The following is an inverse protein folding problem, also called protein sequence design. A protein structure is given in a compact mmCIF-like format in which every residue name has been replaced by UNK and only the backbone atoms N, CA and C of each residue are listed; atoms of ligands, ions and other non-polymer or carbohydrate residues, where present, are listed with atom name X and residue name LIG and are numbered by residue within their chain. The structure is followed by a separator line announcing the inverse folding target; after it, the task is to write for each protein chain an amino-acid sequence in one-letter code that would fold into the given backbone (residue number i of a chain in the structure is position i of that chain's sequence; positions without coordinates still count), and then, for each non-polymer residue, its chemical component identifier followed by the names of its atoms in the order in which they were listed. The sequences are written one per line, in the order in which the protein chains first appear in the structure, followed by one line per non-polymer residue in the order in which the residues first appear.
data_IF_415380433968
#
_entry.id   IF_415380433968
#
_cell.length_a   1.000
_cell.length_b   1.000
_cell.length_c   1.000
_cell.angle_alpha   90.00
_cell.angle_beta   90.00
_cell.angle_gamma   90.00
#
_symmetry.space_group_name_H-M   'P 1'
#
loop_
_entity.id
_entity.type
_entity.pdbx_description
1 polymer ?
#
# COMPACT_ATOMS: atom_id res chain seq x y z
N UNK A 1 29.17 103.65 26.33
CA UNK A 1 28.20 103.70 26.45
C UNK A 1 27.22 103.33 25.46
N UNK A 2 26.46 104.45 24.79
CA UNK A 2 25.23 104.25 23.74
C UNK A 2 25.63 103.40 22.41
N UNK A 3 26.62 103.86 22.14
CA UNK A 3 27.67 103.40 20.90
C UNK A 3 28.07 102.05 21.15
N UNK A 4 28.55 101.51 22.49
CA UNK A 4 28.72 99.94 22.33
C UNK A 4 27.68 99.17 23.02
N UNK A 5 26.80 99.73 23.42
CA UNK A 5 25.54 98.80 23.31
C UNK A 5 24.51 98.70 21.95
N UNK A 6 24.67 99.72 21.14
CA UNK A 6 24.31 99.56 20.06
C UNK A 6 25.67 98.51 18.59
N UNK A 7 26.29 98.44 19.08
CA UNK A 7 27.14 97.15 18.51
C UNK A 7 26.74 95.62 18.95
N UNK A 8 26.86 95.58 20.34
CA UNK A 8 26.51 94.48 20.98
C UNK A 8 25.00 93.51 20.77
N UNK A 9 24.03 94.85 20.41
CA UNK A 9 22.76 94.16 20.01
C UNK A 9 22.57 94.31 18.48
N UNK A 10 23.47 94.72 17.77
CA UNK A 10 23.41 94.16 16.21
C UNK A 10 24.15 92.87 16.40
N UNK A 11 24.97 92.37 16.77
CA UNK A 11 25.63 91.39 16.57
C UNK A 11 24.65 90.32 17.20
N UNK A 12 24.09 90.40 18.66
CA UNK A 12 23.26 89.75 18.80
C UNK A 12 21.95 89.43 17.62
N UNK A 13 21.65 90.71 17.22
CA UNK A 13 20.58 90.70 16.28
C UNK A 13 21.04 89.45 14.82
N UNK A 14 22.51 89.44 14.56
CA UNK A 14 22.82 89.19 13.31
C UNK A 14 22.88 87.68 13.54
N UNK A 15 23.45 87.21 15.05
CA UNK A 15 23.64 85.94 15.57
C UNK A 15 21.88 85.14 16.06
N UNK A 16 21.01 86.09 16.23
CA UNK A 16 19.90 85.39 16.08
C UNK A 16 19.03 85.13 15.35
N UNK A 17 19.13 86.34 14.02
CA UNK A 17 18.88 85.61 12.17
C UNK A 17 19.40 84.48 12.12
N UNK A 18 20.74 84.00 12.24
CA UNK A 18 21.18 83.01 11.80
C UNK A 18 20.98 81.42 12.73
N UNK A 19 20.78 82.09 13.83
CA UNK A 19 19.70 80.99 14.52
C UNK A 19 18.65 80.47 14.07
N UNK A 20 17.50 81.91 13.99
CA UNK A 20 16.25 81.37 12.95
C UNK A 20 16.16 80.68 11.72
N UNK A 21 17.22 81.17 11.13
CA UNK A 21 18.01 80.40 9.68
C UNK A 21 18.04 79.12 9.77
N UNK A 22 18.94 78.51 10.88
CA UNK A 22 19.01 77.32 10.89
C UNK A 22 17.69 76.19 11.58
N UNK A 23 16.86 77.02 12.63
CA UNK A 23 15.99 76.27 13.23
C UNK A 23 15.22 76.33 11.73
N UNK A 24 14.86 77.08 10.99
CA UNK A 24 14.00 76.76 9.79
C UNK A 24 14.62 75.71 8.92
N UNK A 25 15.64 75.29 8.46
CA UNK A 25 16.26 74.60 7.94
C UNK A 25 16.22 73.02 8.49
N UNK A 26 16.69 72.84 10.28
CA UNK A 26 16.51 71.93 10.85
C UNK A 26 14.80 71.24 10.52
N UNK A 27 14.01 72.45 10.62
CA UNK A 27 12.59 72.34 10.60
C UNK A 27 12.24 71.36 9.52
N UNK A 28 12.77 72.46 8.08
CA UNK A 28 12.37 71.53 6.91
C UNK A 28 12.97 69.95 6.85
N UNK A 29 14.11 69.41 7.47
CA UNK A 29 14.30 68.15 7.26
C UNK A 29 13.84 67.47 8.26
N UNK A 30 13.40 67.68 9.51
CA UNK A 30 12.30 66.97 10.31
C UNK A 30 10.39 67.02 9.52
N UNK A 31 10.37 68.06 9.15
CA UNK A 31 8.92 67.31 8.25
C UNK A 31 9.70 66.66 6.97
N UNK A 32 10.45 66.73 6.55
CA UNK A 32 10.90 65.51 5.33
C UNK A 32 10.84 64.15 6.20
N UNK A 33 11.75 64.00 7.13
CA UNK A 33 11.47 62.57 7.88
C UNK A 33 9.81 62.40 8.47
N UNK A 34 9.53 63.06 8.99
CA UNK A 34 7.86 62.87 9.28
C UNK A 34 6.81 62.11 8.15
N UNK A 35 7.34 62.80 6.72
CA UNK A 35 6.50 62.28 5.82
C UNK A 35 7.15 61.21 5.78
N UNK A 36 8.58 60.52 5.78
CA UNK A 36 8.74 59.43 5.26
C UNK A 36 8.54 58.42 5.98
N UNK A 37 8.21 58.64 7.19
CA UNK A 37 7.71 57.77 8.54
C UNK A 37 6.09 57.60 8.30
N UNK A 38 5.37 59.04 7.82
CA UNK A 38 4.24 58.59 7.73
C UNK A 38 3.40 57.45 6.31
N UNK A 39 5.08 57.66 5.21
CA UNK A 39 4.60 56.83 4.10
C UNK A 39 5.25 55.30 4.86
N UNK A 40 6.02 54.89 5.37
CA UNK A 40 6.48 53.71 6.42
C UNK A 40 5.41 53.08 6.86
N UNK A 41 4.44 53.95 7.52
CA UNK A 41 3.24 54.00 8.32
C UNK A 41 2.32 52.78 7.40
N UNK A 42 2.40 53.36 6.22
CA UNK A 42 1.18 53.34 5.48
C UNK A 42 1.30 52.06 4.64
N UNK A 43 2.71 51.93 4.56
CA UNK A 43 3.68 50.65 4.03
C UNK A 43 3.06 49.29 5.12
N UNK A 44 3.30 49.50 6.29
CA UNK A 44 3.46 48.63 7.53
C UNK A 44 1.53 48.25 7.38
N UNK A 45 0.88 48.77 7.14
CA UNK A 45 -0.42 48.70 7.29
C UNK A 45 -1.39 48.24 6.10
N UNK A 46 -0.31 48.48 5.39
CA UNK A 46 -0.89 47.39 3.56
C UNK A 46 -0.35 45.90 4.10
N UNK A 47 1.34 45.66 4.59
CA UNK A 47 1.46 44.65 5.10
C UNK A 47 0.76 43.87 5.74
N UNK A 48 0.28 44.47 7.16
CA UNK A 48 -0.65 44.15 8.14
C UNK A 48 -2.12 43.18 7.47
N UNK A 49 -2.60 44.06 6.44
CA UNK A 49 -3.75 43.64 5.93
C UNK A 49 -3.43 42.11 4.84
N UNK A 50 -2.17 42.57 4.48
CA UNK A 50 -2.12 41.12 3.81
C UNK A 50 -1.71 39.58 4.51
N UNK A 51 -1.06 40.11 5.85
CA UNK A 51 -1.17 38.79 6.80
C UNK A 51 -2.49 38.41 7.68
N UNK A 52 -3.24 39.33 7.63
CA UNK A 52 -4.53 39.16 8.13
C UNK A 52 -5.18 38.14 6.97
N UNK A 53 -4.74 38.15 5.56
CA UNK A 53 -5.74 37.64 4.65
C UNK A 53 -5.11 36.35 4.61
N UNK A 54 -3.66 36.31 4.76
CA UNK A 54 -2.68 35.14 4.84
C UNK A 54 -3.43 33.98 5.90
N UNK A 55 -3.29 34.74 7.26
CA UNK A 55 -3.85 34.03 8.48
C UNK A 55 -5.00 33.60 8.24
N UNK A 56 -6.27 33.94 7.56
CA UNK A 56 -7.53 33.59 7.57
C UNK A 56 -7.65 32.31 5.82
N UNK A 57 -6.73 32.11 5.21
CA UNK A 57 -6.55 31.09 4.40
C UNK A 57 -5.77 29.87 5.16
N UNK A 58 -4.77 30.21 6.33
CA UNK A 58 -4.10 29.03 6.99
C UNK A 58 -5.20 28.62 7.77
N UNK A 59 -6.23 29.49 8.70
CA UNK A 59 -7.43 29.29 9.43
C UNK A 59 -8.01 28.05 8.60
N UNK A 60 -8.22 28.09 7.19
CA UNK A 60 -9.19 27.50 6.63
C UNK A 60 -8.65 26.06 6.46
N UNK A 61 -7.22 26.08 5.60
CA UNK A 61 -6.34 24.80 5.18
C UNK A 61 -6.04 24.00 6.79
N UNK A 62 -5.90 24.82 8.19
CA UNK A 62 -6.10 23.85 9.35
C UNK A 62 -7.11 22.82 9.32
N UNK A 63 -8.30 23.57 9.64
CA UNK A 63 -9.36 23.40 9.45
C UNK A 63 -9.92 21.74 8.38
N UNK A 64 -9.30 22.40 7.10
CA UNK A 64 -9.34 21.14 6.16
C UNK A 64 -8.34 20.02 6.20
N UNK A 65 -7.50 20.07 6.94
CA UNK A 65 -6.57 19.30 7.08
C UNK A 65 -6.91 18.57 8.38
N UNK A 66 -7.55 18.71 9.81
CA UNK A 66 -8.53 18.36 10.89
C UNK A 66 -9.48 17.48 10.41
N UNK A 67 -9.80 18.04 9.60
CA UNK A 67 -11.07 16.54 8.30
C UNK A 67 -10.48 15.66 7.68
N UNK A 68 -8.93 16.24 7.25
CA UNK A 68 -8.02 15.08 6.49
C UNK A 68 -7.69 14.10 7.54
N UNK A 69 -7.13 14.21 8.51
CA UNK A 69 -6.67 13.78 10.13
C UNK A 69 -7.84 12.74 10.51
N UNK A 70 -9.48 12.80 10.58
CA UNK A 70 -10.22 12.49 10.57
C UNK A 70 -10.97 10.96 9.69
N UNK A 71 -10.42 11.50 8.58
CA UNK A 71 -11.09 10.53 7.35
C UNK A 71 -9.81 9.27 7.02
N UNK A 72 -8.60 9.84 7.65
CA UNK A 72 -7.67 9.04 7.87
C UNK A 72 -7.86 8.01 8.99
N UNK A 73 -8.08 8.90 10.04
CA UNK A 73 -7.77 7.74 11.26
C UNK A 73 -8.99 6.98 11.13
N UNK A 74 -9.86 7.06 10.46
CA UNK A 74 -11.20 6.31 10.43
C UNK A 74 -10.98 4.94 9.28
N UNK A 75 -9.98 5.64 8.46
CA UNK A 75 -9.72 4.78 7.34
C UNK A 75 -8.70 3.32 7.83
N UNK A 76 -7.45 3.72 8.76
CA UNK A 76 -6.62 2.68 9.71
C UNK A 76 -7.20 2.12 10.14
N UNK A 77 -8.45 2.56 11.01
CA UNK A 77 -8.94 1.84 11.88
C UNK A 77 -9.67 1.01 10.83
N UNK A 78 -10.64 1.20 9.83
CA UNK A 78 -10.78 0.19 9.00
C UNK A 78 -10.11 -0.98 9.11
N UNK A 79 -9.10 -0.42 8.25
CA UNK A 79 -8.25 -1.59 7.26
C UNK A 79 -7.51 -2.44 8.15
N UNK A 80 -7.17 -1.89 9.66
CA UNK A 80 -6.94 -2.69 10.89
C UNK A 80 -7.61 -4.05 10.69
N UNK A 81 -9.10 -3.59 10.78
CA UNK A 81 -10.13 -4.29 11.03
C UNK A 81 -10.26 -5.80 10.28
N UNK A 82 -9.95 -4.98 8.72
CA UNK A 82 -10.13 -5.60 7.39
C UNK A 82 -8.67 -6.90 7.27
N UNK A 83 -7.52 -6.91 7.72
CA UNK A 83 -6.73 -7.07 7.98
C UNK A 83 -6.52 -8.34 9.47
N UNK A 84 -7.34 -7.89 10.09
CA UNK A 84 -7.45 -8.90 11.29
C UNK A 84 -8.42 -9.93 10.66
N UNK A 85 -9.35 -9.75 9.70
CA UNK A 85 -10.27 -10.54 9.84
C UNK A 85 -9.13 -11.20 8.47
N UNK A 86 -8.65 -10.77 7.85
CA UNK A 86 -7.86 -11.57 6.92
C UNK A 86 -6.97 -12.66 7.38
N UNK A 87 -6.45 -12.44 8.91
CA UNK A 87 -5.30 -13.05 9.54
C UNK A 87 -6.53 -14.50 10.20
N UNK A 88 -7.49 -14.06 10.25
CA UNK A 88 -8.23 -14.87 10.51
C UNK A 88 -8.81 -16.04 9.91
N UNK A 89 -9.17 -15.72 8.51
CA UNK A 89 -9.16 -16.25 7.28
C UNK A 89 -7.62 -17.19 7.24
N UNK A 90 -6.52 -16.39 6.86
CA UNK A 90 -5.21 -17.22 6.77
C UNK A 90 -5.43 -18.38 8.02
N UNK A 91 -5.99 -18.69 8.81
CA UNK A 91 -5.80 -19.37 9.50
C UNK A 91 -6.35 -20.57 9.40
N UNK A 92 -8.11 -20.24 9.00
CA UNK A 92 -8.53 -20.98 8.98
C UNK A 92 -8.63 -21.86 7.46
N UNK A 93 -7.89 -21.27 6.65
CA UNK A 93 -7.30 -21.74 5.48
C UNK A 93 -6.30 -22.88 5.77
N UNK A 94 -5.43 -22.19 6.26
CA UNK A 94 -4.00 -22.78 7.31
C UNK A 94 -4.52 -24.60 7.67
N UNK A 95 -5.67 -24.74 8.77
CA UNK A 95 -5.81 -25.36 9.12
C UNK A 95 -7.22 -26.65 8.48
N UNK A 96 -7.22 -25.89 6.91
CA UNK A 96 -7.67 -26.71 5.88
C UNK A 96 -7.24 -27.31 5.54
N UNK A 97 -5.39 -27.02 4.90
CA UNK A 97 -4.35 -26.90 4.43
C UNK A 97 -4.18 -28.60 5.59
N UNK A 98 -4.27 -28.63 6.69
CA UNK A 98 -3.68 -29.37 7.74
C UNK A 98 -4.74 -30.99 7.48
N UNK A 99 -5.32 -30.57 7.61
CA UNK A 99 -6.55 -31.77 7.38
C UNK A 99 -6.46 -32.29 5.91
N UNK A 100 -5.95 -31.44 5.08
CA UNK A 100 -5.90 -32.34 3.36
C UNK A 100 -4.94 -33.02 3.55
N UNK A 101 -4.10 -32.42 4.25
CA UNK A 101 -2.55 -32.90 4.05
C UNK A 101 -2.63 -34.30 4.54
N UNK A 102 -3.40 -34.75 5.86
CA UNK A 102 -3.61 -35.93 6.44
C UNK A 102 -4.55 -36.63 5.71
N UNK A 103 -5.50 -36.23 5.03
CA UNK A 103 -6.54 -36.88 4.08
C UNK A 103 -5.65 -37.40 2.77
N UNK A 104 -4.60 -36.93 2.09
CA UNK A 104 -3.75 -37.19 1.13
C UNK A 104 -2.92 -38.20 1.33
N UNK A 105 -2.70 -38.23 2.59
CA UNK A 105 -1.53 -38.99 3.61
C UNK A 105 -2.28 -40.63 3.38
N UNK A 106 -3.35 -40.28 4.15
CA UNK A 106 -4.52 -41.42 3.69
C UNK A 106 -5.20 -42.12 2.81
N UNK A 107 -5.10 -41.23 1.61
CA UNK A 107 -5.08 -41.68 0.48
C UNK A 107 -4.22 -42.67 -0.12
N UNK A 108 -2.81 -41.69 -0.15
CA UNK A 108 -1.50 -42.76 -1.08
C UNK A 108 -1.81 -43.66 0.12
N UNK A 109 -1.90 -44.05 0.84
CA UNK A 109 -2.11 -45.38 1.93
C UNK A 109 -2.47 -46.48 0.81
N UNK A 110 -3.96 -45.91 0.65
CA UNK A 110 -5.63 -46.41 0.51
C UNK A 110 -4.78 -47.33 -1.30
N UNK A 111 -4.27 -46.34 -1.62
CA UNK A 111 -3.91 -46.24 -3.11
C UNK A 111 -2.91 -47.36 -3.43
N UNK A 112 -1.76 -47.24 -2.38
CA UNK A 112 -0.68 -48.55 -2.51
C UNK A 112 -1.23 -49.52 -2.41
N UNK A 113 -2.03 -49.78 -1.91
CA UNK A 113 -3.30 -50.82 -0.77
C UNK A 113 -3.61 -51.26 -2.06
N UNK A 114 -4.16 -50.75 -2.25
CA UNK A 114 -5.07 -51.30 -3.78
C UNK A 114 -4.13 -51.83 -4.70
N UNK A 115 -3.44 -51.04 -5.17
CA UNK A 115 -2.15 -51.80 -6.54
C UNK A 115 -1.79 -53.07 -5.59
N UNK A 116 -1.56 -53.05 -4.57
CA UNK A 116 -0.82 -54.23 -3.93
C UNK A 116 -2.07 -55.65 -4.36
N UNK A 117 -2.74 -55.14 -3.47
CA UNK A 117 -4.32 -56.46 -4.09
C UNK A 117 -4.40 -56.49 -5.73
N UNK A 118 -4.46 -55.12 -6.68
CA UNK A 118 -4.14 -55.54 -7.93
C UNK A 118 -3.37 -56.58 -8.75
N UNK A 119 -2.33 -56.65 -7.87
CA UNK A 119 -0.96 -57.66 -8.43
C UNK A 119 -1.11 -58.99 -8.17
N UNK A 120 -1.95 -58.92 -6.69
CA UNK A 120 -2.37 -60.17 -6.66
C UNK A 120 -3.26 -60.87 -7.54
N UNK A 121 -4.33 -60.34 -7.94
CA UNK A 121 -5.27 -60.49 -8.76
C UNK A 121 -4.84 -60.84 -9.85
N UNK A 122 -3.49 -60.09 -10.48
CA UNK A 122 -2.98 -59.93 -11.64
C UNK A 122 -1.81 -61.70 -11.60
N UNK A 123 -1.66 -62.38 -10.28
CA UNK A 123 -0.75 -63.31 -10.65
C UNK A 123 -2.09 -64.29 -10.45
N UNK A 124 -3.23 -64.22 -9.78
CA UNK A 124 -4.49 -65.44 -9.87
C UNK A 124 -4.51 -65.64 -11.25
N UNK A 125 -5.07 -64.85 -12.03
CA UNK A 125 -5.56 -64.48 -13.38
C UNK A 125 -4.14 -65.36 -14.14
N UNK A 126 -3.35 -65.03 -14.20
CA UNK A 126 -1.97 -65.58 -14.78
C UNK A 126 -1.85 -67.56 -14.25
N UNK A 127 -2.17 -67.69 -13.23
CA UNK A 127 -2.30 -68.99 -12.67
C UNK A 127 -3.41 -69.47 -13.67
N UNK A 128 -4.60 -68.73 -13.47
CA UNK A 128 -5.79 -69.59 -14.29
C UNK A 128 -5.68 -69.85 -15.40
N UNK A 129 -4.85 -69.16 -16.52
CA UNK A 129 -4.38 -69.36 -17.69
C UNK A 129 -3.67 -70.28 -17.70
N UNK A 130 -2.52 -70.99 -17.02
CA UNK A 130 -1.76 -71.96 -16.92
C UNK A 130 -2.47 -72.94 -16.79
N UNK A 131 -3.32 -72.98 -15.53
CA UNK A 131 -4.23 -74.10 -15.42
C UNK A 131 -5.25 -74.48 -16.35
N UNK A 132 -5.87 -73.58 -17.06
CA UNK A 132 -6.61 -73.87 -18.33
C UNK A 132 -5.90 -74.54 -19.69
N UNK A 133 -4.81 -74.26 -19.70
CA UNK A 133 -4.02 -74.78 -20.43
C UNK A 133 -3.39 -76.46 -20.54
N UNK A 134 -3.08 -76.21 -18.88
CA UNK A 134 -3.09 -77.59 -18.53
C UNK A 134 -4.48 -78.56 -18.90
N UNK A 135 -5.64 -77.83 -18.43
CA UNK A 135 -6.71 -79.37 -18.42
C UNK A 135 -7.29 -79.13 -20.09
N UNK A 136 -6.65 -78.08 -20.77
CA UNK A 136 -6.71 -78.54 -22.28
C UNK A 136 -5.93 -79.45 -22.88
N UNK A 137 -4.41 -79.77 -22.45
CA UNK A 137 -3.29 -80.76 -22.80
C UNK A 137 -4.42 -82.05 -22.54
N UNK A 138 -4.34 -82.43 -20.62
CA UNK A 138 -4.97 -83.28 -20.58
C UNK A 138 -6.42 -83.99 -21.12
N UNK A 139 -7.45 -83.54 -21.61
CA UNK A 139 -8.29 -83.62 -22.51
C UNK A 139 -7.94 -83.61 -23.93
N UNK A 140 -7.24 -83.18 -24.48
CA UNK A 140 -6.66 -83.56 -25.72
C UNK A 140 -5.57 -85.08 -25.74
N UNK A 141 -5.34 -85.36 -24.31
CA UNK A 141 -5.26 -86.90 -23.98
C UNK A 141 -6.00 -87.91 -24.10
N UNK A 142 -6.86 -87.66 -23.70
CA UNK A 142 -8.21 -88.38 -23.30
C UNK A 142 -8.91 -88.46 -24.92
N UNK A 143 -8.95 -87.28 -25.49
CA UNK A 143 -9.39 -87.77 -26.37
C UNK A 143 -8.69 -88.62 -27.63
N UNK A 144 -7.44 -88.27 -27.71
CA UNK A 144 -6.63 -89.00 -28.11
C UNK A 144 -6.90 -90.58 -27.93
N UNK A 145 -6.93 -90.80 -26.32
CA UNK A 145 -7.14 -92.12 -25.79
C UNK A 145 -8.81 -93.13 -26.34
N UNK A 146 -9.37 -91.91 -26.47
CA UNK A 146 -10.85 -92.73 -27.01
C UNK A 146 -10.68 -92.97 -28.57
N UNK A 147 -10.05 -92.03 -28.96
CA UNK A 147 -9.94 -91.89 -30.76
C UNK A 147 -8.98 -93.58 -30.78
N UNK A 148 -7.78 -94.02 -29.89
CA UNK A 148 -7.28 -95.10 -30.43
C UNK A 148 -8.08 -96.37 -29.66
N UNK A 149 -8.87 -96.25 -28.66
CA UNK A 149 -9.72 -97.07 -28.23
C UNK A 149 -10.86 -97.62 -29.51
N UNK A 150 -11.54 -96.60 -29.89
CA UNK A 150 -12.15 -96.56 -30.50
C UNK A 150 -12.12 -97.56 -31.89
N UNK A 151 -10.67 -97.41 -32.45
CA UNK A 151 -10.09 -98.24 -33.81
C UNK A 151 -9.76 -99.39 -33.04
N UNK A 152 -9.60 -99.56 -31.81
CA UNK A 152 -9.49 -101.19 -31.41
C UNK A 152 -10.06 -101.59 -31.16
N UNK A 153 -11.33 -101.40 -30.66
CA UNK A 153 -12.47 -101.61 -30.33
C UNK A 153 -13.40 -102.20 -31.84
N UNK A 154 -13.24 -101.39 -32.84
CA UNK A 154 -13.53 -101.61 -34.60
C UNK A 154 -13.14 -103.20 -34.64
N UNK A 155 -11.44 -102.90 -34.60
CA UNK A 155 -10.73 -104.03 -34.85
C UNK A 155 -11.15 -105.08 -34.25
N UNK A 156 -11.00 -105.34 -33.14
CA UNK A 156 -11.50 -106.25 -32.07
C UNK A 156 -13.37 -107.05 -32.61
N UNK A 157 -13.93 -106.19 -32.96
CA UNK A 157 -15.35 -106.25 -33.79
C UNK A 157 -15.34 -107.00 -35.07
N UNK A 158 -14.43 -106.93 -35.51
CA UNK A 158 -14.05 -107.12 -37.07
C UNK A 158 -13.47 -108.76 -36.40
N UNK A 159 -12.69 -108.79 -35.58
CA UNK A 159 -12.46 -110.23 -35.35
C UNK A 159 -12.89 -111.08 -34.70
N UNK A 160 -13.94 -110.67 -33.81
CA UNK A 160 -14.83 -110.89 -33.70
C UNK A 160 -15.98 -112.10 -34.58
N UNK A 161 -16.53 -111.06 -35.37
CA UNK A 161 -17.48 -110.96 -37.04
C UNK A 161 -16.30 -112.43 -37.40
N UNK A 162 -14.94 -112.13 -37.69
CA UNK A 162 -14.65 -113.39 -38.44
C UNK A 162 -14.66 -114.82 -37.55
N UNK A 163 -14.43 -114.45 -36.15
CA UNK A 163 -14.76 -116.01 -35.60
C UNK A 163 -16.19 -116.73 -35.68
N UNK A 164 -17.06 -115.67 -36.46
CA UNK A 164 -18.75 -116.93 -36.41
C UNK A 164 -18.90 -116.77 -35.35
N UNK A 165 -19.75 -118.00 -35.20
CA UNK A 165 -20.59 -118.34 -33.78
C UNK A 165 -19.90 -118.59 -32.26
N UNK A 166 -18.13 -118.72 -32.33
CA UNK A 166 -17.75 -118.92 -31.54
C UNK A 166 -17.33 -117.33 -30.99
N UNK A 167 -17.37 -116.51 -31.60
CA UNK A 167 -17.19 -114.71 -31.58
C UNK A 167 -18.36 -114.10 -31.17
N UNK A 168 -19.51 -114.35 -31.22
CA UNK A 168 -20.74 -113.27 -30.68
C UNK A 168 -20.72 -112.86 -29.60
N UNK A 169 -20.03 -113.47 -28.15
CA UNK A 169 -19.92 -112.74 -27.37
C UNK A 169 -18.61 -111.55 -26.95
N UNK A 170 -17.96 -111.53 -27.85
CA UNK A 170 -16.55 -110.75 -27.86
C UNK A 170 -17.36 -109.67 -28.80
N UNK A 171 -18.36 -109.90 -29.95
CA UNK A 171 -18.64 -109.21 -31.02
C UNK A 171 -19.33 -107.71 -30.17
N UNK A 172 -20.59 -108.38 -28.93
CA UNK A 172 -20.98 -107.29 -28.54
C UNK A 172 -20.37 -106.33 -27.35
N UNK A 173 -19.08 -107.22 -26.66
CA UNK A 173 -17.89 -106.42 -25.55
C UNK A 173 -17.43 -105.33 -26.47
N UNK A 174 -17.24 -105.86 -27.93
CA UNK A 174 -16.33 -105.04 -28.67
C UNK A 174 -17.21 -103.39 -29.24
N UNK A 175 -18.82 -104.22 -29.37
CA UNK A 175 -19.47 -103.06 -29.90
C UNK A 175 -19.71 -102.22 -28.86
N UNK A 176 -19.68 -102.72 -27.35
CA UNK A 176 -20.04 -101.59 -26.19
C UNK A 176 -18.66 -100.63 -25.78
N UNK A 177 -17.75 -101.45 -26.17
CA UNK A 177 -16.22 -100.92 -26.18
C UNK A 177 -16.08 -99.59 -27.09
N UNK A 178 -16.66 -99.83 -28.27
CA UNK A 178 -16.91 -99.07 -29.47
C UNK A 178 -17.69 -97.54 -29.16
N UNK A 179 -18.77 -98.10 -28.55
CA UNK A 179 -20.12 -96.55 -28.04
C UNK A 179 -19.24 -96.28 -27.11
N UNK A 180 -18.68 -96.85 -25.93
CA UNK A 180 -18.06 -96.13 -25.11
C UNK A 180 -17.14 -94.95 -25.11
N UNK A 181 -15.77 -95.66 -26.21
CA UNK A 181 -15.46 -94.75 -26.64
C UNK A 181 -15.68 -93.65 -27.92
N UNK A 182 -16.92 -93.67 -28.25
CA UNK A 182 -16.90 -92.73 -29.31
C UNK A 182 -17.88 -91.76 -28.17
N UNK A 183 -18.62 -92.14 -27.22
CA UNK A 183 -19.02 -91.06 -25.99
C UNK A 183 -17.98 -90.66 -25.36
N UNK A 184 -16.92 -91.08 -25.31
CA UNK A 184 -15.95 -90.29 -24.15
C UNK A 184 -15.57 -89.37 -25.75
N UNK A 185 -14.64 -89.55 -26.77
CA UNK A 185 -14.41 -88.60 -27.58
C UNK A 185 -15.61 -87.41 -28.60
N UNK A 186 -16.85 -87.80 -27.96
CA UNK A 186 -17.88 -86.28 -28.00
C UNK A 186 -17.57 -85.87 -26.75
N UNK A 187 -17.70 -86.35 -25.58
CA UNK A 187 -17.43 -85.60 -24.29
C UNK A 187 -16.25 -85.01 -24.33
N UNK A 188 -15.20 -85.32 -24.54
CA UNK A 188 -13.98 -84.35 -25.39
C UNK A 188 -13.78 -83.76 -25.71
N UNK A 189 -14.79 -83.42 -26.90
CA UNK A 189 -14.89 -82.14 -27.63
C UNK A 189 -15.65 -81.64 -27.20
N UNK A 190 -16.86 -81.56 -25.96
CA UNK A 190 -17.77 -81.03 -26.21
C UNK A 190 -16.62 -80.10 -24.54
N UNK A 191 -16.04 -80.68 -23.84
CA UNK A 191 -15.35 -80.32 -22.96
C UNK A 191 -14.09 -79.40 -23.86
N UNK A 192 -13.34 -79.65 -24.62
CA UNK A 192 -13.17 -78.67 -25.76
C UNK A 192 -13.62 -77.37 -25.87
N UNK A 193 -14.74 -77.25 -26.23
CA UNK A 193 -15.79 -76.26 -26.55
C UNK A 193 -15.37 -75.55 -25.27
N UNK A 194 -15.69 -75.68 -23.87
CA UNK A 194 -16.13 -74.96 -22.79
C UNK A 194 -14.39 -74.75 -21.95
N UNK A 195 -13.29 -75.13 -22.59
CA UNK A 195 -12.13 -75.12 -22.53
C UNK A 195 -11.49 -73.67 -23.18
N UNK A 196 -12.15 -73.66 -23.99
CA UNK A 196 -11.96 -73.07 -25.65
C UNK A 196 -12.47 -70.87 -24.82
N UNK A 197 -13.48 -71.63 -24.67
CA UNK A 197 -14.67 -70.42 -24.14
C UNK A 197 -14.18 -69.77 -22.80
N UNK A 198 -13.21 -70.34 -21.95
CA UNK A 198 -12.85 -70.41 -20.80
C UNK A 198 -11.61 -69.81 -21.02
N UNK A 199 -11.04 -70.01 -21.56
CA UNK A 199 -9.70 -69.04 -22.33
C UNK A 199 -10.04 -68.10 -22.74
N UNK A 200 -10.64 -67.96 -23.66
CA UNK A 200 -11.39 -66.48 -23.85
C UNK A 200 -12.15 -65.46 -22.97
N UNK A 201 -12.27 -65.85 -21.85
CA UNK A 201 -12.97 -65.56 -20.46
C UNK A 201 -12.15 -64.82 -20.34
N UNK A 202 -10.79 -65.76 -19.80
CA UNK A 202 -9.49 -65.76 -18.83
C UNK A 202 -8.79 -64.51 -19.86
N UNK A 203 -8.30 -64.59 -20.93
CA UNK A 203 -7.78 -63.32 -21.98
C UNK A 203 -8.42 -62.23 -21.85
N UNK A 204 -10.16 -61.74 -21.61
CA UNK A 204 -10.74 -60.69 -21.52
C UNK A 204 -10.31 -60.18 -19.97
N UNK A 205 -10.45 -61.00 -18.87
CA UNK A 205 -9.82 -60.72 -17.77
C UNK A 205 -8.76 -60.27 -17.53
N UNK A 206 -7.53 -61.04 -18.03
CA UNK A 206 -6.59 -60.21 -18.30
C UNK A 206 -6.34 -58.94 -18.76
N UNK A 207 -7.05 -58.33 -19.55
CA UNK A 207 -7.11 -57.07 -20.66
C UNK A 207 -7.56 -56.39 -19.84
N UNK A 208 -8.77 -56.32 -18.60
CA UNK A 208 -9.16 -55.82 -17.97
C UNK A 208 -8.13 -55.64 -17.01
N UNK A 209 -7.86 -56.43 -16.36
CA UNK A 209 -6.59 -56.19 -14.99
C UNK A 209 -5.54 -55.64 -15.48
N UNK A 210 -5.04 -55.38 -16.88
CA UNK A 210 -3.85 -54.70 -17.21
C UNK A 210 -4.69 -53.50 -17.48
N UNK A 211 -5.71 -52.86 -18.02
CA UNK A 211 -6.36 -51.92 -18.13
C UNK A 211 -5.90 -51.03 -16.67
N UNK A 212 -6.64 -51.98 -15.57
CA UNK A 212 -7.50 -51.31 -14.16
C UNK A 212 -5.86 -50.77 -13.32
N UNK A 213 -4.53 -51.64 -13.68
CA UNK A 213 -3.19 -51.45 -13.56
C UNK A 213 -2.91 -50.41 -13.55
N UNK A 214 -3.13 -50.00 -15.16
CA UNK A 214 -2.42 -48.53 -15.97
C UNK A 214 -3.46 -47.06 -14.92
N UNK A 215 -4.70 -47.38 -14.61
CA UNK A 215 -5.62 -46.71 -13.70
C UNK A 215 -4.95 -46.44 -12.68
N UNK A 216 -4.40 -47.43 -11.52
CA UNK A 216 -4.21 -46.93 -10.19
C UNK A 216 -2.78 -46.39 -10.60
N UNK A 217 -1.86 -46.99 -11.75
CA UNK A 217 -0.82 -45.67 -11.80
C UNK A 217 -0.92 -44.17 -11.95
N UNK A 218 -1.73 -44.07 -12.96
CA UNK A 218 -2.47 -42.67 -13.24
C UNK A 218 -2.81 -42.10 -11.57
N UNK A 219 -4.10 -42.70 -11.22
CA UNK A 219 -4.06 -41.82 -9.59
C UNK A 219 -3.22 -41.92 -8.43
N UNK A 220 -1.83 -42.73 -8.69
CA UNK A 220 -1.21 -42.54 -8.04
C UNK A 220 -0.42 -41.46 -7.91
N UNK A 221 0.05 -41.14 -9.60
CA UNK A 221 0.72 -39.95 -10.10
C UNK A 221 -0.64 -38.73 -9.96
N UNK A 222 -1.45 -38.56 -9.83
CA UNK A 222 -2.20 -37.90 -9.45
C UNK A 222 -2.64 -37.11 -8.14
N UNK A 223 -2.31 -37.76 -7.52
CA UNK A 223 -2.57 -37.88 -5.59
C UNK A 223 -1.59 -37.08 -5.29
N UNK A 224 -0.15 -38.06 -5.70
CA UNK A 224 1.33 -37.40 -5.34
C UNK A 224 0.71 -35.76 -6.36
N UNK A 225 0.79 -35.76 -7.57
CA UNK A 225 0.94 -34.29 -7.56
C UNK A 225 -0.08 -33.21 -6.94
N UNK A 226 -1.27 -33.60 -5.99
CA UNK A 226 -2.09 -32.63 -5.71
C UNK A 226 -1.70 -32.66 -4.18
N UNK A 227 -1.14 -33.27 -4.01
CA UNK A 227 -0.24 -33.39 -2.24
C UNK A 227 0.94 -32.47 -2.52
N UNK A 228 1.57 -32.44 -3.44
CA UNK A 228 2.52 -31.18 -3.67
C UNK A 228 1.80 -29.68 -3.48
N UNK A 229 0.81 -29.83 -4.85
CA UNK A 229 0.00 -28.25 -4.76
C UNK A 229 -0.52 -27.81 -3.47
N UNK A 230 -1.21 -28.60 -2.60
CA UNK A 230 -1.70 -28.63 -1.17
C UNK A 230 -0.37 -28.10 -0.60
N UNK A 231 0.77 -28.35 -0.71
CA UNK A 231 2.18 -28.12 0.20
C UNK A 231 2.36 -26.82 -0.42
N UNK A 232 2.36 -26.66 -1.54
CA UNK A 232 2.50 -25.15 -1.89
C UNK A 232 1.44 -23.81 -1.32
N UNK A 233 0.17 -24.34 -1.34
CA UNK A 233 -0.68 -23.64 -0.81
C UNK A 233 -0.45 -23.47 0.93
N UNK A 234 -0.30 -24.22 1.38
CA UNK A 234 0.54 -24.01 2.78
C UNK A 234 1.75 -23.17 2.71
N UNK A 235 2.80 -23.05 1.80
CA UNK A 235 3.97 -22.38 2.16
C UNK A 235 3.16 -20.42 1.39
N UNK A 236 2.39 -20.57 0.38
CA UNK A 236 1.81 -19.18 0.24
C UNK A 236 1.02 -18.85 1.67
N UNK A 237 0.32 -19.41 2.34
CA UNK A 237 -0.66 -19.02 3.49
C UNK A 237 0.58 -18.59 4.49
N UNK A 238 1.72 -19.18 4.70
CA UNK A 238 2.41 -18.97 5.94
C UNK A 238 3.05 -17.06 5.16
N UNK A 239 3.63 -16.99 4.00
CA UNK A 239 3.99 -15.81 3.22
C UNK A 239 3.29 -14.86 3.28
N UNK A 240 1.66 -15.50 3.47
CA UNK A 240 0.49 -14.17 3.77
C UNK A 240 0.32 -14.05 5.03
N UNK A 241 0.25 -14.84 6.04
CA UNK A 241 0.74 -14.33 7.33
C UNK A 241 1.63 -13.50 7.97
N UNK A 242 2.57 -13.41 7.26
CA UNK A 242 3.75 -12.85 7.59
C UNK A 242 3.63 -11.42 6.85
N UNK A 243 3.16 -11.01 5.67
CA UNK A 243 2.74 -10.04 5.25
C UNK A 243 1.45 -9.37 5.54
N UNK A 244 0.77 -9.71 6.56
CA UNK A 244 -0.46 -9.22 7.03
C UNK A 244 -0.23 -8.76 8.59
N UNK A 245 1.01 -9.50 8.94
CA UNK A 245 1.46 -8.79 10.29
C UNK A 245 2.22 -7.24 9.70
N UNK A 246 3.03 -7.57 8.88
CA UNK A 246 3.87 -5.99 8.37
C UNK A 246 2.57 -5.54 7.87
N UNK A 247 1.65 -5.42 7.34
CA UNK A 247 0.48 -4.35 6.98
C UNK A 247 -0.11 -3.58 8.76
N UNK A 248 -0.29 -4.70 9.57
CA UNK A 248 -0.66 -4.31 10.94
C UNK A 248 0.34 -3.30 11.32
N UNK A 249 1.54 -4.04 11.18
CA UNK A 249 2.90 -2.87 11.91
C UNK A 249 2.69 -1.36 11.65
N UNK A 250 2.15 -1.61 10.03
CA UNK A 250 2.43 0.15 8.72
C UNK A 250 1.36 0.39 9.05
N UNK A 251 0.17 -0.01 9.86
CA UNK A 251 -0.82 0.45 9.78
C UNK A 251 -1.11 1.46 11.35
N UNK A 252 -0.22 0.57 12.58
CA UNK A 252 0.17 1.07 13.99
C UNK A 252 0.77 2.34 13.33
N UNK A 253 2.03 1.99 13.12
CA UNK A 253 3.08 3.48 12.88
C UNK A 253 2.19 4.70 12.35
N UNK A 254 1.41 4.26 11.18
CA UNK A 254 0.29 5.40 10.40
C UNK A 254 -0.58 6.38 11.45
N UNK A 255 -1.17 5.49 12.80
CA UNK A 255 -2.01 5.75 13.58
C UNK A 255 -1.42 6.78 14.65
N UNK A 256 -0.07 6.18 15.00
CA UNK A 256 1.30 7.01 15.74
C UNK A 256 1.20 8.61 14.76
N UNK A 257 1.36 8.29 13.47
CA UNK A 257 1.94 9.22 12.57
C UNK A 257 0.71 10.49 12.65
N UNK A 258 -0.30 9.79 11.77
CA UNK A 258 -1.84 10.33 12.26
C UNK A 258 -2.09 11.57 13.56
N UNK A 259 -1.80 10.49 14.66
CA UNK A 259 -2.03 11.31 16.20
C UNK A 259 -0.74 12.59 15.71
N UNK A 260 0.37 12.55 15.96
CA UNK A 260 1.41 13.53 15.50
C UNK A 260 0.84 14.56 14.67
N UNK A 261 0.66 14.03 13.51
CA UNK A 261 -0.28 15.45 12.83
C UNK A 261 -1.29 16.38 13.19
N UNK A 262 -2.34 15.40 14.11
CA UNK A 262 -3.36 16.11 14.57
C UNK A 262 -2.97 17.24 15.61
N UNK A 263 -1.88 16.61 16.59
CA UNK A 263 -1.32 17.41 17.54
C UNK A 263 -1.27 18.85 16.92
N UNK A 264 0.21 18.68 15.69
CA UNK A 264 0.85 19.81 15.25
C UNK A 264 -0.11 20.50 14.81
N UNK A 265 -1.16 20.28 13.86
CA UNK A 265 -2.16 20.97 13.52
C UNK A 265 -3.00 21.83 14.52
N UNK A 266 -2.97 21.13 15.64
CA UNK A 266 -3.80 21.72 16.97
C UNK A 266 -2.57 22.70 17.65
N UNK A 267 -1.32 22.85 17.72
CA UNK A 267 -0.27 23.60 17.83
C UNK A 267 -0.17 24.85 16.78
N UNK A 268 -0.47 24.49 15.46
CA UNK A 268 -0.32 25.62 14.62
C UNK A 268 -1.71 26.30 14.37
N UNK A 269 -3.30 25.67 14.83
CA UNK A 269 -3.96 26.55 15.19
C UNK A 269 -3.79 28.31 16.58
N UNK A 270 -2.90 27.23 17.45
CA UNK A 270 -3.01 28.01 18.55
C UNK A 270 -1.94 29.11 17.81
N UNK A 271 -0.48 28.92 16.86
CA UNK A 271 0.34 29.92 16.50
C UNK A 271 -0.72 31.12 15.85
N UNK A 272 -1.13 30.43 14.65
CA UNK A 272 -2.15 31.28 14.39
C UNK A 272 -2.78 32.36 14.84
N UNK A 273 -3.72 31.97 16.20
CA UNK A 273 -4.11 32.95 16.75
C UNK A 273 -3.25 33.96 17.52
N UNK A 274 -1.77 33.58 17.91
CA UNK A 274 -1.42 34.26 18.06
C UNK A 274 -0.67 35.48 17.60
N UNK A 275 -0.06 35.17 15.95
CA UNK A 275 -0.10 35.71 15.26
C UNK A 275 -0.56 36.96 14.36
N UNK A 276 -2.22 36.44 14.94
CA UNK A 276 -3.33 37.34 14.76
C UNK A 276 -3.44 38.44 15.74
N UNK A 277 -3.39 38.18 16.84
CA UNK A 277 -2.88 39.19 17.84
C UNK A 277 -2.05 39.82 18.23
N UNK A 278 -0.85 39.55 17.79
CA UNK A 278 -0.14 40.20 17.37
C UNK A 278 -0.39 40.95 16.49
N UNK A 279 -0.40 40.40 15.52
CA UNK A 279 -0.55 42.07 14.10
C UNK A 279 -1.89 43.00 14.49
N UNK A 280 -2.87 42.41 15.27
CA UNK A 280 -3.88 43.36 16.20
C UNK A 280 -3.11 44.41 16.70
N UNK A 281 -1.84 44.35 17.18
CA UNK A 281 -1.60 45.11 18.60
C UNK A 281 -0.35 46.13 17.38
N UNK A 282 0.04 45.30 16.42
CA UNK A 282 1.04 46.02 14.88
C UNK A 282 -0.03 46.98 14.53
N UNK A 283 -1.35 46.85 14.33
CA UNK A 283 -1.98 47.96 13.65
C UNK A 283 -2.02 48.97 14.63
N UNK A 284 -2.65 48.80 16.44
CA UNK A 284 -3.04 49.68 17.10
C UNK A 284 -1.52 50.65 17.48
N UNK A 285 -0.42 50.31 17.21
CA UNK A 285 0.72 51.05 17.48
C UNK A 285 1.11 51.85 15.97
N UNK A 286 0.69 51.16 15.05
CA UNK A 286 0.55 51.73 13.81
C UNK A 286 -0.26 53.31 13.61
N UNK A 287 -1.40 53.01 14.23
CA UNK A 287 -2.23 54.12 13.92
C UNK A 287 -1.85 55.57 15.15
N UNK A 288 -0.97 54.40 16.36
CA UNK A 288 -0.32 55.69 17.16
C UNK A 288 0.59 56.55 17.09
N UNK A 289 1.59 55.71 15.99
CA UNK A 289 2.64 56.53 15.12
C UNK A 289 1.88 57.59 14.21
N UNK A 290 0.84 57.10 13.55
CA UNK A 290 0.02 58.12 12.67
C UNK A 290 -0.09 59.22 13.21
N UNK A 291 -0.88 58.89 14.62
CA UNK A 291 -1.30 60.28 15.29
C UNK A 291 -0.53 60.94 15.79
N UNK A 292 0.63 60.39 16.35
CA UNK A 292 2.17 61.12 16.82
C UNK A 292 2.97 62.10 15.94
N UNK A 293 2.84 61.43 14.55
CA UNK A 293 3.35 62.11 13.43
C UNK A 293 2.23 63.47 12.48
N UNK A 294 1.20 63.46 12.96
CA UNK A 294 0.66 64.45 12.59
C UNK A 294 0.19 65.33 13.43
N UNK A 295 0.70 65.25 14.72
CA UNK A 295 1.01 66.27 15.70
C UNK A 295 2.47 66.48 16.29
N UNK A 296 3.27 66.11 15.50
CA UNK A 296 4.67 66.24 15.46
C UNK A 296 4.93 67.61 14.11
N UNK A 297 4.29 67.02 13.13
CA UNK A 297 3.80 67.76 11.52
C UNK A 297 3.04 69.10 11.96
N UNK A 298 2.41 69.17 12.61
CA UNK A 298 1.90 70.45 13.22
C UNK A 298 2.88 71.50 14.06
N UNK A 299 3.54 70.65 15.10
CA UNK A 299 4.37 71.32 15.86
C UNK A 299 5.30 72.03 15.05
N UNK A 300 6.56 71.15 13.84
CA UNK A 300 7.17 71.58 13.05
C UNK A 300 6.64 73.33 12.28
N UNK A 301 5.77 73.13 11.87
CA UNK A 301 4.89 74.34 11.28
C UNK A 301 4.77 75.40 12.23
N UNK A 302 4.85 75.57 13.41
CA UNK A 302 4.84 76.25 14.69
C UNK A 302 6.20 76.97 14.80
N UNK A 303 6.75 75.97 14.87
CA UNK A 303 8.47 76.06 15.23
C UNK A 303 8.93 76.91 13.79
N UNK A 304 8.81 76.69 12.53
CA UNK A 304 9.11 77.62 11.64
C UNK A 304 8.70 78.95 11.48
N UNK A 305 7.10 78.54 11.58
CA UNK A 305 6.31 80.35 12.03
C UNK A 305 7.35 80.94 12.88
N UNK A 306 7.37 80.87 14.24
CA UNK A 306 8.25 81.26 15.20
C UNK A 306 9.54 81.35 14.40
N UNK A 307 10.39 80.98 13.86
CA UNK A 307 11.66 80.63 13.34
C UNK A 307 11.96 82.24 12.93
N UNK A 308 10.75 82.08 11.80
CA UNK A 308 10.38 83.66 10.47
C UNK A 308 10.32 84.66 11.30
N UNK A 309 9.52 84.38 12.38
CA UNK A 309 8.82 85.66 13.18
C UNK A 309 10.32 86.21 13.73
N UNK A 310 10.83 85.52 14.56
CA UNK A 310 12.24 85.70 15.48
C UNK A 310 13.59 86.39 14.54
N UNK A 311 13.37 85.84 12.72
CA UNK A 311 14.51 86.55 11.75
C UNK A 311 13.67 88.06 11.50
N UNK A 312 12.16 87.98 11.43
CA UNK A 312 11.90 89.10 11.15
C UNK A 312 12.60 90.33 12.39
N UNK A 313 12.12 89.95 13.09
CA UNK A 313 12.25 90.76 14.56
C UNK A 313 13.95 91.22 14.77
N UNK A 314 14.45 89.85 14.53
CA UNK A 314 16.32 90.37 14.47
C UNK A 314 16.72 91.01 13.28
N UNK A 315 15.99 91.48 11.72
CA UNK A 315 15.94 92.60 10.94
C UNK A 315 15.50 93.78 11.55
N UNK A 316 14.46 93.71 11.85
CA UNK A 316 13.82 95.03 12.38
C UNK A 316 14.95 95.34 13.22
N UNK A 317 15.51 94.84 14.47
CA UNK A 317 16.21 95.46 15.62
C UNK A 317 17.39 95.81 15.09
N UNK A 318 18.37 95.55 14.04
CA UNK A 318 19.32 95.82 12.99
C UNK A 318 18.61 97.47 12.59
N UNK A 319 17.97 97.33 11.64
CA UNK A 319 17.61 98.57 10.99
C UNK A 319 17.21 99.74 12.25
N UNK A 320 16.69 99.64 13.53
CA UNK A 320 16.47 100.52 14.09
C UNK A 320 17.85 100.94 14.64
N UNK A 321 18.95 100.04 15.25
CA UNK A 321 19.85 100.14 15.69
C UNK A 321 20.65 101.29 14.71
N UNK A 322 20.61 100.70 13.40
CA UNK A 322 21.50 101.80 12.25
C UNK A 322 20.56 103.18 12.41
N UNK A 323 19.58 103.30 12.46
CA UNK A 323 18.71 104.66 12.40
C UNK A 323 19.27 105.04 14.43
N UNK A 324 19.86 104.51 14.73
CA UNK A 324 20.04 104.92 16.59
C UNK A 324 21.57 105.39 16.11
N UNK A 325 22.13 104.95 15.73
CA UNK A 325 23.43 105.22 15.54
C UNK A 325 23.64 106.67 14.68
N UNK A 326 22.97 106.34 13.49
CA UNK A 326 22.64 107.83 12.47
C UNK A 326 22.37 108.74 13.51
N UNK A 327 21.30 108.59 14.53
CA UNK A 327 20.96 110.40 15.26
C UNK A 327 21.95 110.64 16.44
N UNK A 328 22.79 109.56 17.10
CA UNK A 328 24.16 109.82 17.83
C UNK A 328 24.93 110.08 17.09
N UNK A 329 25.33 110.36 16.07
CA UNK A 329 26.71 110.97 15.34
C UNK A 329 25.84 112.29 14.86
N UNK A 330 24.99 112.61 14.82
CA UNK A 330 24.27 113.31 14.26
C UNK A 330 24.26 114.70 15.72
N UNK A 331 23.88 114.14 17.09
CA UNK A 331 24.08 114.75 18.06
C UNK A 331 25.67 115.54 18.18
N UNK A 332 26.15 114.00 18.34
CA UNK A 332 27.47 114.30 18.87
C UNK A 332 28.28 115.66 17.81
N UNK A 333 28.06 115.52 16.86
CA UNK A 333 28.84 116.25 15.67
C UNK A 333 28.09 118.04 15.57
N UNK A 334 26.78 117.96 16.54
CA UNK A 334 25.61 119.44 17.21
C UNK A 334 26.70 119.52 18.43
N UNK A 335 27.62 118.69 19.20
CA UNK A 335 28.05 119.07 20.37
C UNK A 335 29.32 119.41 20.27
N UNK A 336 30.02 119.12 18.56
CA UNK A 336 31.40 119.42 18.83
C UNK A 336 31.14 120.85 17.83
N UNK A 337 30.26 120.95 17.21
CA UNK A 337 30.22 122.71 16.82
C UNK A 337 29.80 123.34 17.70
N UNK A 338 28.91 123.16 18.70
CA UNK A 338 28.69 124.24 20.05
C UNK A 338 29.67 124.17 21.16
N UNK A 339 30.90 123.36 21.00
CA UNK A 339 31.70 123.61 22.00
C UNK A 339 33.18 124.11 21.13
N UNK A 340 32.93 124.53 20.21
CA UNK A 340 34.33 125.65 18.87
C UNK A 340 33.41 126.86 19.17
N UNK A 341 32.27 127.63 19.58
CA UNK A 341 32.13 128.60 19.97
C UNK A 341 32.17 129.42 21.17
#
# INVERSE_FOLDING_TARGET
GVKETGKELSEIGEKLATFAQQTAGASTQISANIDSVKDQVTKQNKALNSVSGLLETSINDISNLDGLIESQSAGVVESSASIEQMVGNISSVSNSITKMTEEYRILIDITNAAKARQDEVFAQVNKMVQQSAHLADANNVISKIASQTNLLAMNAAIEAAHAGEAGKGFAVVADEIRKLAENSSHQSTSIKAELDEITAVIGDVVNATNVSRKEFDDISEKVSTTNSLVQEIGNAMNEQQEASKQVLDALQEMNESTSTVSTTSKEMSYNIRNVKEESKGLEEISMTVAGSMTEMDQGIKDITAVSFSVSDMAHSTHEKIIQLDKIVKKFIVEKEEDSQQ
#
